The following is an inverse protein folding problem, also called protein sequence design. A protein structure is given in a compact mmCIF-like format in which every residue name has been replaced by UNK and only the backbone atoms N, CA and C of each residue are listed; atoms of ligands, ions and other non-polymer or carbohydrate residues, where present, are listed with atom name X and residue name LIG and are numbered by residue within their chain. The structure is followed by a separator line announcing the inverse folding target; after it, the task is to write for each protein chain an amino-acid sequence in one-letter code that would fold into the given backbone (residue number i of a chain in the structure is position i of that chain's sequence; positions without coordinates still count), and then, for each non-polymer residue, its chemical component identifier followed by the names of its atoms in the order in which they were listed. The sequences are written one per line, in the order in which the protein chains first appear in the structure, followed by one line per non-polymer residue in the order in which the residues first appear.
data_IF_605527094603
#
_entry.id   IF_605527094603
#
_cell.length_a   1.000
_cell.length_b   1.000
_cell.length_c   1.000
_cell.angle_alpha   90.00
_cell.angle_beta   90.00
_cell.angle_gamma   90.00
#
_symmetry.space_group_name_H-M   'P 1'
#
loop_
_entity.id
_entity.type
_entity.pdbx_description
1 polymer ?
#
# COMPACT_ATOMS: atom_id res chain seq x y z
N UNK A 1 -13.82 -4.64 12.04
CA UNK A 1 -13.10 -4.39 11.01
C UNK A 1 -13.69 -5.44 9.97
N UNK A 2 -13.95 -4.73 8.71
CA UNK A 2 -15.09 -5.68 7.89
C UNK A 2 -13.78 -6.38 7.17
N UNK A 3 -12.68 -6.44 7.42
CA UNK A 3 -12.00 -7.38 6.85
C UNK A 3 -10.96 -8.04 7.62
N UNK A 4 -11.29 -7.82 8.96
CA UNK A 4 -10.61 -8.81 9.99
C UNK A 4 -9.48 -7.70 10.47
N UNK A 5 -9.15 -6.81 9.79
CA UNK A 5 -7.47 -5.84 10.48
C UNK A 5 -7.76 -5.00 11.73
N UNK A 6 -7.93 -6.04 12.71
CA UNK A 6 -7.96 -6.24 14.65
C UNK A 6 -6.60 -4.80 14.83
N UNK A 7 -5.26 -5.18 14.01
CA UNK A 7 -4.31 -4.20 14.61
C UNK A 7 -4.28 -2.97 13.35
N UNK A 8 -5.11 -2.40 12.98
CA UNK A 8 -5.09 -1.55 12.22
C UNK A 8 -5.81 -0.32 12.85
N UNK A 9 -5.38 0.76 12.80
CA UNK A 9 -5.80 1.93 13.64
C UNK A 9 -5.54 3.35 13.12
N UNK A 10 -6.08 4.76 13.46
CA UNK A 10 -5.79 5.82 12.87
C UNK A 10 -5.60 6.64 14.16
N UNK A 11 -5.67 5.77 15.48
CA UNK A 11 -5.18 6.60 16.58
C UNK A 11 -3.92 6.13 17.38
N UNK A 12 -3.22 6.92 17.18
CA UNK A 12 -1.67 6.66 17.41
C UNK A 12 -1.08 6.16 18.48
N UNK A 13 -2.25 6.33 20.17
CA UNK A 13 -2.15 6.12 20.91
C UNK A 13 -2.94 4.70 21.43
N UNK A 14 -3.36 4.21 21.08
CA UNK A 14 -3.48 2.80 20.62
C UNK A 14 -2.45 1.65 20.27
N UNK A 15 -1.35 2.20 19.49
CA UNK A 15 -0.58 1.75 18.99
C UNK A 15 1.26 1.94 19.84
N UNK A 16 1.13 3.13 20.21
CA UNK A 16 2.37 4.12 20.51
C UNK A 16 3.63 2.79 20.97
N UNK A 17 3.06 2.24 22.01
CA UNK A 17 3.66 0.71 22.35
C UNK A 17 4.58 -0.01 21.60
N UNK A 18 3.97 -0.14 20.44
CA UNK A 18 3.84 -1.34 19.25
C UNK A 18 4.24 -0.85 17.82
N UNK A 19 4.59 0.39 17.93
CA UNK A 19 5.22 1.42 16.57
C UNK A 19 6.46 1.57 16.61
N UNK A 20 7.06 0.75 15.39
CA UNK A 20 8.17 0.66 15.07
C UNK A 20 8.54 2.13 15.05
N UNK A 21 9.45 2.54 15.32
CA UNK A 21 10.25 3.89 15.09
C UNK A 21 10.60 4.64 13.38
N UNK A 22 10.22 5.68 13.29
CA UNK A 22 10.15 6.33 11.59
C UNK A 22 11.58 7.10 11.96
N UNK A 23 12.11 6.70 10.65
CA UNK A 23 13.88 6.91 10.52
C UNK A 23 13.77 8.11 9.39
N UNK A 24 14.71 9.38 9.59
CA UNK A 24 14.93 9.71 8.62
C UNK A 24 15.75 9.37 7.65
N UNK A 25 16.34 10.09 6.81
CA UNK A 25 17.30 10.02 5.96
C UNK A 25 18.86 9.49 6.00
N UNK A 26 19.18 10.30 7.26
CA UNK A 26 20.56 10.03 7.81
C UNK A 26 20.27 8.62 9.25
N UNK A 27 19.07 8.39 9.14
CA UNK A 27 18.75 6.99 10.31
C UNK A 27 18.23 7.46 11.83
N UNK A 28 18.50 8.85 11.81
CA UNK A 28 17.29 9.27 12.88
C UNK A 28 16.52 8.89 13.20
N UNK A 29 15.52 8.81 13.99
CA UNK A 29 14.43 8.82 14.89
C UNK A 29 13.55 10.27 14.54
N UNK A 30 12.69 10.05 14.09
CA UNK A 30 11.60 11.07 13.59
C UNK A 30 10.24 10.63 14.42
N UNK A 31 9.65 12.23 14.84
CA UNK A 31 8.67 11.98 14.98
C UNK A 31 7.70 11.35 13.83
N UNK A 32 5.98 10.57 14.19
CA UNK A 32 5.11 10.64 13.30
C UNK A 32 4.40 11.52 13.14
N UNK A 33 3.96 11.87 11.78
CA UNK A 33 2.80 12.33 11.68
C UNK A 33 1.87 12.63 12.37
N UNK A 34 1.02 13.44 12.48
CA UNK A 34 0.01 14.15 13.16
C UNK A 34 -1.50 14.39 11.97
N UNK A 35 -1.66 13.67 11.14
CA UNK A 35 -2.46 13.53 10.08
C UNK A 35 -3.91 14.47 10.66
N UNK A 36 -4.26 14.30 11.81
CA UNK A 36 -5.45 14.47 12.18
C UNK A 36 -6.47 14.27 10.98
N UNK A 37 -7.64 15.50 10.61
CA UNK A 37 -8.63 15.04 9.47
C UNK A 37 -8.14 14.52 8.43
N UNK A 38 -7.15 14.49 8.00
CA UNK A 38 -6.14 13.69 6.81
C UNK A 38 -5.75 12.20 7.23
N UNK A 39 -5.89 12.03 8.72
CA UNK A 39 -5.99 10.48 9.02
C UNK A 39 -6.39 9.46 7.88
N UNK A 40 -7.75 9.54 7.35
CA UNK A 40 -8.29 8.46 6.02
C UNK A 40 -7.20 8.50 4.85
N UNK A 41 -6.40 9.78 4.55
CA UNK A 41 -6.16 9.96 3.16
C UNK A 41 -4.74 9.16 3.62
N UNK A 42 -4.11 8.61 4.88
CA UNK A 42 -2.65 8.46 4.96
C UNK A 42 -1.75 8.07 6.58
N UNK A 43 -2.62 8.45 7.22
CA UNK A 43 -2.47 8.27 8.49
C UNK A 43 -2.93 6.98 9.19
N UNK A 44 -3.27 5.93 8.32
CA UNK A 44 -3.25 4.64 8.74
C UNK A 44 -2.12 3.62 9.50
N UNK A 45 -2.54 3.68 10.44
CA UNK A 45 -1.20 2.51 11.31
C UNK A 45 -1.46 1.16 11.46
N UNK A 46 -0.68 0.35 10.91
CA UNK A 46 -1.14 -1.08 10.59
C UNK A 46 0.59 -1.68 10.37
N UNK A 47 0.37 -3.43 10.09
CA UNK A 47 1.24 -4.02 9.90
C UNK A 47 1.46 -4.96 9.19
N UNK A 48 2.02 -5.95 8.74
CA UNK A 48 2.02 -6.32 7.72
C UNK A 48 0.63 -8.38 7.60
N UNK A 49 0.59 -8.33 9.07
CA UNK A 49 -0.55 -9.52 8.81
C UNK A 49 -2.14 -8.99 8.33
N UNK A 50 -2.06 -7.72 9.12
CA UNK A 50 -3.46 -6.87 8.63
C UNK A 50 -3.62 -6.40 7.13
N UNK A 51 -2.19 -6.28 7.13
CA UNK A 51 -2.30 -5.36 5.57
C UNK A 51 -2.65 -6.92 4.28
N UNK A 52 -2.04 -8.05 5.01
CA UNK A 52 -2.20 -9.30 3.77
C UNK A 52 -3.82 -9.72 4.11
N UNK A 53 -4.64 -9.32 4.90
CA UNK A 53 -5.74 -9.67 4.90
C UNK A 53 -6.37 -8.72 3.71
N UNK A 54 -5.91 -7.41 3.84
CA UNK A 54 -6.47 -6.58 3.02
C UNK A 54 -6.60 -6.85 1.62
N UNK A 55 -4.94 -7.58 1.27
CA UNK A 55 -4.87 -7.99 -0.06
C UNK A 55 -5.82 -9.33 -0.30
N UNK A 56 -5.62 -10.31 0.64
CA UNK A 56 -7.05 -11.25 0.37
C UNK A 56 -8.45 -11.02 -0.21
N UNK A 57 -8.96 -9.40 0.75
CA UNK A 57 -9.92 -9.57 0.36
C UNK A 57 -10.04 -8.64 -0.87
N UNK A 58 -9.06 -8.27 -1.70
CA UNK A 58 -8.86 -7.41 -2.61
C UNK A 58 -9.17 -8.90 -3.74
N UNK A 59 -8.93 -9.95 -3.30
CA UNK A 59 -9.20 -11.20 -4.16
C UNK A 59 -10.87 -11.34 -4.46
N UNK A 60 -11.80 -10.84 -3.59
CA UNK A 60 -13.17 -11.32 -3.73
C UNK A 60 -13.77 -10.30 -4.19
N UNK A 61 -13.59 -10.79 -5.69
CA UNK A 61 -14.95 -10.22 -6.56
C UNK A 61 -16.23 -9.69 -6.52
N UNK A 62 -16.91 -9.96 -5.15
CA UNK A 62 -18.17 -10.30 -4.95
C UNK A 62 -18.40 -9.03 -3.95
N UNK A 63 -17.19 -8.42 -3.58
CA UNK A 63 -17.16 -6.82 -2.60
C UNK A 63 -17.38 -6.04 -3.81
N UNK A 64 -18.49 -5.30 -3.70
CA UNK A 64 -18.88 -4.04 -4.49
C UNK A 64 -17.83 -3.09 -4.34
N UNK A 65 -17.48 -3.13 -3.17
CA UNK A 65 -16.69 -1.43 -2.97
C UNK A 65 -15.60 -1.67 -3.24
N UNK A 66 -14.60 -3.14 -3.13
CA UNK A 66 -13.28 -3.07 -3.34
C UNK A 66 -12.98 -2.93 -4.79
N UNK A 67 -14.48 -3.66 -5.39
CA UNK A 67 -14.61 -3.52 -6.70
C UNK A 67 -14.21 -2.18 -7.59
N UNK A 68 -15.64 -1.55 -6.87
CA UNK A 68 -15.85 0.08 -7.75
C UNK A 68 -13.80 0.77 -7.33
N UNK A 69 -13.78 0.40 -6.40
CA UNK A 69 -12.11 1.02 -5.82
C UNK A 69 -11.05 1.14 -6.71
N UNK A 70 -11.49 -0.36 -7.58
CA UNK A 70 -10.30 -0.51 -8.51
C UNK A 70 -11.41 -0.13 -10.03
N UNK A 71 -12.08 0.13 -10.48
CA UNK A 71 -12.59 0.57 -11.88
C UNK A 71 -11.07 1.95 -11.96
N UNK A 72 -11.24 2.10 -13.33
CA UNK A 72 -10.64 3.35 -13.94
C UNK A 72 -11.72 4.36 -14.19
N UNK A 73 -11.32 5.41 -13.15
CA UNK A 73 -11.82 6.94 -13.30
C UNK A 73 -10.95 7.32 -13.96
N UNK A 74 -9.64 7.54 -14.49
CA UNK A 74 -8.93 8.47 -15.14
C UNK A 74 -7.85 7.52 -15.73
N UNK A 75 -7.61 8.29 -17.15
CA UNK A 75 -6.29 7.61 -17.61
C UNK A 75 -4.79 8.74 -17.92
N UNK A 76 -3.90 8.08 -17.45
CA UNK A 76 -2.75 8.33 -17.49
C UNK A 76 -1.82 8.62 -18.59
N UNK A 77 -1.44 7.58 -19.45
CA UNK A 77 -0.86 6.60 -20.23
C UNK A 77 -1.70 6.04 -20.62
N UNK A 78 -0.33 5.63 -21.93
CA UNK A 78 -1.32 3.95 -22.38
C UNK A 78 -0.80 2.78 -21.80
N UNK A 79 0.01 2.59 -20.67
CA UNK A 79 0.16 1.55 -19.65
C UNK A 79 -0.48 1.93 -18.33
N UNK A 80 -1.08 3.06 -17.86
CA UNK A 80 -0.92 3.31 -16.47
C UNK A 80 -2.25 4.55 -16.59
N UNK A 81 -3.68 3.86 -15.84
CA UNK A 81 -4.75 4.71 -15.34
C UNK A 81 -4.45 4.71 -13.78
N UNK A 82 -5.69 5.51 -13.44
CA UNK A 82 -6.12 5.29 -12.19
C UNK A 82 -7.46 4.94 -11.63
N UNK A 83 -8.01 4.29 -10.94
CA UNK A 83 -8.97 4.14 -10.14
C UNK A 83 -8.82 5.04 -8.76
N UNK A 84 -9.23 4.54 -7.62
CA UNK A 84 -10.26 5.67 -6.48
C UNK A 84 -9.43 4.89 -5.24
N UNK A 85 -8.20 5.83 -5.74
CA UNK A 85 -6.86 4.85 -4.88
C UNK A 85 -5.84 4.08 -5.12
N UNK A 86 -6.10 3.81 -6.41
CA UNK A 86 -5.33 3.12 -7.35
C UNK A 86 -4.87 3.50 -8.44
N UNK A 87 -3.31 3.41 -8.64
CA UNK A 87 -2.79 2.95 -10.08
C UNK A 87 -3.14 1.82 -10.34
N UNK A 88 -3.47 1.84 -11.39
CA UNK A 88 -3.75 0.69 -12.45
C UNK A 88 -2.84 0.59 -13.36
N UNK A 89 -1.92 -0.51 -13.51
CA UNK A 89 -0.89 -0.40 -14.24
C UNK A 89 -1.48 -1.47 -15.88
N UNK A 90 -0.85 -1.10 -16.60
CA UNK A 90 -1.85 -1.99 -18.33
C UNK A 90 -3.56 -1.91 -18.60
N UNK A 91 -3.95 -1.28 -17.54
CA UNK A 91 -5.15 -1.08 -17.47
C UNK A 91 -6.32 -1.75 -18.54
N UNK A 92 -5.69 -1.94 -20.17
CA UNK A 92 -6.14 -2.42 -21.13
C UNK A 92 -5.82 -3.91 -21.45
N UNK A 93 -4.73 -4.70 -20.19
CA UNK A 93 -4.52 -6.05 -20.25
C UNK A 93 -5.33 -7.03 -19.22
N UNK A 94 -6.14 -7.99 -19.55
CA UNK A 94 -6.84 -8.51 -18.64
C UNK A 94 -5.85 -9.49 -17.82
N UNK A 95 -4.70 -9.69 -18.36
CA UNK A 95 -3.22 -10.56 -18.00
C UNK A 95 -2.41 -10.37 -17.17
N UNK A 96 -2.15 -8.70 -17.39
CA UNK A 96 -1.30 -7.95 -17.02
C UNK A 96 -1.53 -6.85 -15.71
N UNK A 97 -2.81 -6.78 -15.67
CA UNK A 97 -3.22 -5.56 -15.25
C UNK A 97 -2.78 -5.84 -13.95
N UNK A 98 -2.03 -4.82 -12.54
CA UNK A 98 -2.10 -4.85 -11.37
C UNK A 98 -2.45 -3.88 -11.34
N UNK A 99 -2.94 -3.18 -9.52
CA UNK A 99 -3.19 -2.20 -9.14
C UNK A 99 -2.14 -1.77 -7.95
N UNK A 100 -1.57 -1.11 -7.59
CA UNK A 100 -0.82 -0.43 -6.80
C UNK A 100 -1.08 0.85 -6.31
N UNK A 101 -0.67 1.07 -5.01
CA UNK A 101 -0.56 2.06 -4.05
C UNK A 101 0.86 1.97 -3.47
N UNK A 102 1.47 3.91 -2.98
CA UNK A 102 2.96 3.59 -2.25
C UNK A 102 2.12 4.80 -1.06
N UNK A 103 2.63 4.82 -0.04
CA UNK A 103 2.66 5.91 1.05
C UNK A 103 4.53 6.24 1.74
N UNK A 104 3.94 7.73 1.64
CA UNK A 104 5.15 7.95 2.15
C UNK A 104 4.78 9.35 3.46
N UNK A 105 5.64 9.15 4.27
CA UNK A 105 5.33 9.84 5.61
C UNK A 105 6.92 10.35 6.10
N UNK A 106 6.96 11.50 7.08
CA UNK A 106 8.06 11.56 7.56
C UNK A 106 9.38 10.70 7.94
N UNK A 107 9.06 9.41 8.43
CA UNK A 107 9.85 8.32 8.90
C UNK A 107 9.35 7.14 8.22
N UNK A 108 8.57 6.18 7.50
CA UNK A 108 7.84 5.33 6.84
C UNK A 108 7.53 5.60 5.25
N UNK A 109 7.40 4.14 5.15
CA UNK A 109 7.32 4.33 3.06
C UNK A 109 6.43 2.93 3.59
N UNK A 110 5.72 2.58 2.42
CA UNK A 110 5.33 1.25 2.10
C UNK A 110 4.82 1.34 0.40
N UNK A 111 4.67 0.22 0.62
CA UNK A 111 4.50 0.07 -1.05
C UNK A 111 2.68 -1.05 -1.23
N UNK A 112 2.29 -1.41 -2.00
CA UNK A 112 1.60 -2.45 -1.89
C UNK A 112 0.91 -2.95 -3.50
N UNK A 113 0.77 -3.83 -4.00
CA UNK A 113 0.74 -4.23 -5.49
C UNK A 113 0.12 -5.56 -5.53
N UNK A 114 -0.79 -5.39 -5.78
CA UNK A 114 -2.31 -6.26 -6.30
C UNK A 114 -2.93 -7.11 -7.61
N UNK A 115 -2.07 -8.19 -8.00
CA UNK A 115 -2.93 -9.19 -8.68
C UNK A 115 -4.09 -9.97 -8.64
N UNK A 116 -5.32 -9.55 -8.74
CA UNK A 116 -6.76 -9.94 -8.79
C UNK A 116 -6.81 -10.79 -9.05
N UNK A 117 -6.63 -10.69 -10.63
CA UNK A 117 -6.84 -12.35 -11.47
C UNK A 117 -6.09 -13.23 -11.12
N UNK A 118 -4.34 -13.24 -10.33
CA UNK A 118 -3.69 -14.08 -10.29
C UNK A 118 -3.74 -14.54 -8.47
N UNK A 119 -4.72 -13.75 -7.91
CA UNK A 119 -5.06 -13.89 -6.47
C UNK A 119 -2.84 -14.05 -5.90
N UNK A 120 -2.34 -13.11 -6.67
CA UNK A 120 -1.11 -12.63 -5.74
C UNK A 120 -1.14 -10.85 -5.56
N UNK A 121 -0.51 -11.02 -4.26
CA UNK A 121 -0.22 -9.22 -3.53
C UNK A 121 1.47 -9.73 -3.11
N UNK A 122 1.61 -8.07 -2.86
CA UNK A 122 2.91 -7.90 -2.24
C UNK A 122 2.26 -6.89 -1.08
N UNK A 123 2.93 -6.52 0.12
CA UNK A 123 3.06 -5.67 0.80
C UNK A 123 4.54 -5.14 0.93
N UNK A 124 4.78 -4.20 1.36
CA UNK A 124 5.80 -3.93 1.88
C UNK A 124 5.74 -2.55 2.82
N UNK A 125 6.30 -2.75 4.04
CA UNK A 125 6.09 -2.09 4.88
C UNK A 125 7.74 -1.07 5.99
N UNK A 126 7.94 0.36 5.64
CA UNK A 126 9.62 0.16 6.19
C UNK A 126 9.09 1.80 6.60
N UNK A 127 10.31 1.76 7.83
CA UNK A 127 10.63 2.39 8.72
C UNK A 127 11.52 3.70 8.35
N UNK A 128 12.08 3.29 7.11
CA UNK A 128 12.72 4.68 6.66
C UNK A 128 11.51 5.68 5.80
N UNK A 129 12.21 7.33 5.35
CA UNK A 129 11.66 8.58 4.80
C UNK A 129 12.11 8.24 3.40
N UNK A 130 10.97 8.42 2.55
CA UNK A 130 11.29 8.52 0.70
C UNK A 130 11.90 9.15 0.45
N UNK A 131 12.73 10.07 1.34
CA UNK A 131 14.47 11.01 0.95
C UNK A 131 14.90 10.12 1.45
N UNK A 132 15.21 8.95 1.87
CA UNK A 132 16.42 8.15 2.34
C UNK A 132 16.88 7.66 0.43
N UNK A 133 17.96 7.82 -0.31
CA UNK A 133 18.58 7.71 -1.60
C UNK A 133 18.47 6.26 -1.95
N UNK A 134 18.30 5.47 -1.45
CA UNK A 134 17.92 4.31 -1.69
C UNK A 134 16.19 3.96 -1.42
N UNK A 135 15.13 4.50 -1.32
CA UNK A 135 14.04 4.62 -1.33
C UNK A 135 13.86 4.08 -2.74
N UNK A 136 14.21 4.30 -3.40
CA UNK A 136 13.57 3.16 -4.90
C UNK A 136 13.95 1.76 -5.44
N UNK A 137 15.04 1.54 -4.24
CA UNK A 137 14.94 -0.17 -3.99
C UNK A 137 13.74 -0.36 -3.53
N UNK A 138 12.47 -0.02 -2.54
CA UNK A 138 11.30 -0.58 -2.33
C UNK A 138 10.51 -1.17 -3.51
N UNK A 139 10.52 -0.06 -3.99
CA UNK A 139 10.04 -0.36 -5.98
C UNK A 139 10.28 -0.81 -6.78
N UNK A 140 11.80 -0.96 -6.44
CA UNK A 140 12.64 -2.29 -7.44
C UNK A 140 12.02 -3.76 -6.74
N UNK A 141 12.30 -3.79 -5.61
CA UNK A 141 12.02 -5.00 -4.64
C UNK A 141 10.32 -5.48 -4.41
N UNK A 142 9.64 -4.59 -4.75
CA UNK A 142 8.08 -4.93 -5.05
C UNK A 142 7.80 -5.38 -5.97
N UNK A 143 8.07 -4.65 -7.73
CA UNK A 143 7.90 -5.44 -8.74
C UNK A 143 8.76 -6.85 -9.21
N UNK A 144 9.80 -6.95 -8.55
CA UNK A 144 10.59 -8.12 -8.45
C UNK A 144 10.07 -9.10 -8.04
N UNK A 145 9.59 -9.34 -6.97
CA UNK A 145 9.25 -10.21 -6.01
C UNK A 145 7.45 -10.32 -6.93
N UNK A 146 6.45 -9.43 -7.31
CA UNK A 146 5.05 -9.78 -7.74
C UNK A 146 5.98 -10.17 -9.12
N UNK A 147 6.91 -10.08 -10.05
CA UNK A 147 7.01 -10.58 -10.92
C UNK A 147 7.17 -12.28 -11.18
N UNK A 148 8.23 -12.63 -9.83
CA UNK A 148 8.20 -13.99 -9.80
C UNK A 148 7.22 -15.16 -8.74
N UNK A 149 6.48 -14.16 -8.29
CA UNK A 149 5.45 -15.32 -7.87
C UNK A 149 4.25 -15.06 -9.08
N UNK A 150 4.46 -14.67 -10.02
CA UNK A 150 3.78 -14.52 -11.06
C UNK A 150 3.54 -15.85 -12.12
N UNK A 151 5.06 -16.33 -12.15
CA UNK A 151 5.53 -17.71 -12.86
C UNK A 151 5.37 -18.49 -12.10
#
# INVERSE_FOLDING_TARGET
SKYDMTNSTFKKEEVNDLLVKGLNSQGDEVPNWDLQIFGPAGGVLSNAEDMTKFIIAQFNEKDKELKLLREQTSKINGKLGMGLGWFIENPKSNKKRMFRHGGNTGGYSSMIIVDVKNKNGIIILSNVTSRNPYFENINKLAASLIKNIRN
#
